data_IF_323728735680
#
_entry.id   IF_323728735680
#
_cell.length_a   1.000
_cell.length_b   1.000
_cell.length_c   1.000
_cell.angle_alpha   90.00
_cell.angle_beta   90.00
_cell.angle_gamma   90.00
#
_symmetry.space_group_name_H-M   'P 1'
#
loop_
_entity.id
_entity.type
_entity.pdbx_description
1 polymer ?
#
# COMPACT_ATOMS: atom_id res chain seq x y z
N UNK A 1 -59.01 16.92 -46.66
CA UNK A 1 -58.12 15.63 -46.29
C UNK A 1 -57.11 16.23 -46.14
N UNK A 2 -55.56 15.37 -45.34
CA UNK A 2 -54.35 15.50 -45.85
C UNK A 2 -53.06 16.29 -45.74
N UNK A 3 -52.67 15.97 -44.49
CA UNK A 3 -50.96 16.13 -44.49
C UNK A 3 -50.47 16.09 -42.99
N UNK A 4 -50.85 15.42 -42.47
CA UNK A 4 -49.69 15.48 -40.94
C UNK A 4 -48.49 14.87 -41.63
N UNK A 5 -47.33 15.28 -40.80
CA UNK A 5 -46.08 15.00 -40.76
C UNK A 5 -45.79 14.82 -39.82
N UNK A 6 -44.50 14.15 -39.97
CA UNK A 6 -43.50 13.60 -39.58
C UNK A 6 -43.90 13.69 -37.83
N UNK A 7 -43.12 12.42 -37.16
CA UNK A 7 -42.35 12.62 -35.84
C UNK A 7 -42.15 10.47 -36.02
N UNK A 8 -41.42 10.61 -36.33
CA UNK A 8 -40.68 8.89 -36.18
C UNK A 8 -39.48 9.06 -36.29
N UNK A 9 -38.65 9.61 -35.28
CA UNK A 9 -36.88 9.47 -35.08
C UNK A 9 -36.74 10.57 -34.20
N UNK A 10 -37.56 9.94 -32.81
CA UNK A 10 -36.71 10.60 -31.42
C UNK A 10 -36.55 8.96 -30.37
N UNK A 11 -36.62 8.13 -30.79
CA UNK A 11 -36.35 6.89 -29.56
C UNK A 11 -35.53 6.40 -29.41
N UNK A 12 -34.34 6.44 -29.99
CA UNK A 12 -33.25 5.87 -30.50
C UNK A 12 -31.97 6.48 -29.92
N UNK A 13 -32.19 7.94 -29.51
CA UNK A 13 -31.26 8.65 -28.77
C UNK A 13 -31.57 8.77 -27.26
N UNK A 14 -32.26 8.08 -26.84
CA UNK A 14 -31.84 8.27 -25.10
C UNK A 14 -31.88 6.82 -24.76
N UNK A 15 -31.65 6.25 -25.24
CA UNK A 15 -31.03 4.35 -24.88
C UNK A 15 -29.42 4.29 -25.07
N UNK A 16 -28.76 5.28 -25.65
CA UNK A 16 -27.39 5.01 -25.96
C UNK A 16 -26.83 6.21 -24.50
N UNK A 17 -27.38 6.96 -24.03
CA UNK A 17 -27.26 7.63 -22.80
C UNK A 17 -26.99 6.87 -21.65
N UNK A 18 -28.39 6.43 -21.36
CA UNK A 18 -28.18 5.21 -20.25
C UNK A 18 -26.97 4.25 -20.31
N UNK A 19 -26.43 3.60 -21.41
CA UNK A 19 -25.50 2.54 -21.52
C UNK A 19 -24.55 3.18 -21.31
N UNK A 20 -24.00 4.42 -21.72
CA UNK A 20 -22.83 4.71 -21.56
C UNK A 20 -22.80 5.41 -20.01
N UNK A 21 -24.13 5.84 -19.28
CA UNK A 21 -23.67 6.10 -17.63
C UNK A 21 -24.03 4.87 -17.08
N UNK A 22 -24.16 4.05 -17.24
CA UNK A 22 -24.29 2.49 -16.74
C UNK A 22 -22.79 1.78 -16.61
N UNK A 23 -22.66 1.75 -17.45
CA UNK A 23 -20.83 1.57 -17.65
C UNK A 23 -19.88 2.31 -17.29
N UNK A 24 -19.78 3.80 -17.32
CA UNK A 24 -18.97 4.49 -16.53
C UNK A 24 -19.49 4.42 -15.01
N UNK A 25 -20.47 4.45 -14.34
CA UNK A 25 -20.92 3.95 -12.75
C UNK A 25 -20.37 2.80 -12.67
N UNK A 26 -20.37 1.40 -13.60
CA UNK A 26 -19.81 0.12 -12.91
C UNK A 26 -18.48 0.41 -12.98
N UNK A 27 -17.44 1.20 -13.58
CA UNK A 27 -15.87 0.73 -13.73
C UNK A 27 -15.78 1.76 -12.60
N UNK A 28 -16.35 3.11 -12.23
CA UNK A 28 -16.01 3.62 -11.02
C UNK A 28 -16.47 2.93 -10.06
N UNK A 29 -16.95 2.04 -9.63
CA UNK A 29 -17.38 1.46 -8.59
C UNK A 29 -16.50 0.71 -8.72
N UNK A 30 -16.27 -0.28 -9.13
CA UNK A 30 -14.58 -1.52 -9.91
C UNK A 30 -13.52 -0.57 -9.13
N UNK A 31 -13.37 0.43 -9.91
CA UNK A 31 -12.04 1.18 -9.29
C UNK A 31 -11.92 2.16 -7.69
N UNK A 32 -13.36 2.27 -7.33
CA UNK A 32 -13.16 2.54 -6.04
C UNK A 32 -13.22 1.43 -4.95
N UNK A 33 -13.75 0.21 -5.34
CA UNK A 33 -13.03 -0.96 -4.49
C UNK A 33 -12.10 -1.70 -4.58
N UNK A 34 -11.27 -1.07 -4.83
CA UNK A 34 -9.80 -1.41 -5.94
C UNK A 34 -8.68 -0.70 -4.61
N UNK A 35 -9.00 0.46 -4.13
CA UNK A 35 -8.93 1.77 -3.16
C UNK A 35 -7.80 1.10 -2.02
N UNK A 36 -6.59 1.61 -1.22
CA UNK A 36 -6.51 1.03 -0.13
C UNK A 36 -7.00 2.32 0.70
N UNK A 37 -7.48 2.74 1.41
CA UNK A 37 -7.67 3.73 2.43
C UNK A 37 -6.89 4.97 3.02
N UNK A 38 -5.87 3.90 3.31
CA UNK A 38 -4.58 4.86 3.89
C UNK A 38 -3.23 4.27 3.17
N UNK A 39 -2.31 4.88 2.85
CA UNK A 39 -0.87 4.22 2.01
C UNK A 39 0.37 3.63 3.10
N UNK A 40 0.45 2.21 3.19
CA UNK A 40 1.23 2.00 3.78
C UNK A 40 2.69 2.00 3.60
N UNK A 41 3.31 2.42 4.62
CA UNK A 41 5.04 2.19 3.82
C UNK A 41 5.56 1.09 5.16
N UNK A 42 6.25 0.03 5.23
CA UNK A 42 6.93 -0.42 5.69
C UNK A 42 8.36 -0.53 5.77
N UNK A 43 9.22 0.02 6.17
CA UNK A 43 11.08 0.01 6.10
C UNK A 43 10.98 -1.08 7.21
N UNK A 44 12.61 -2.07 6.62
CA UNK A 44 12.83 -2.88 7.46
C UNK A 44 14.54 -2.29 7.20
N UNK A 45 15.00 -2.51 8.25
CA UNK A 45 16.25 -1.67 8.09
C UNK A 45 17.61 -1.92 9.04
N UNK A 46 18.64 -2.27 8.80
CA UNK A 46 20.13 -1.91 9.79
C UNK A 46 20.09 -1.01 10.51
N UNK A 47 20.48 -0.96 11.77
CA UNK A 47 20.49 -0.18 13.33
C UNK A 47 21.35 1.26 12.46
N UNK A 48 20.75 2.15 12.22
CA UNK A 48 21.35 3.56 11.91
C UNK A 48 20.87 3.62 10.26
N UNK A 49 20.20 2.68 9.69
CA UNK A 49 19.03 3.53 8.36
C UNK A 49 20.27 3.20 7.46
N UNK A 50 21.65 2.60 7.98
CA UNK A 50 22.46 2.61 6.24
C UNK A 50 21.87 1.21 5.55
N UNK A 51 21.07 0.52 5.44
CA UNK A 51 20.40 -0.48 4.93
C UNK A 51 19.69 -0.08 5.05
N UNK A 52 18.39 -0.43 4.31
CA UNK A 52 16.65 -0.28 4.15
C UNK A 52 16.41 -1.06 3.26
N UNK A 53 15.20 -2.06 3.82
CA UNK A 53 13.87 -2.41 2.53
C UNK A 53 13.04 -1.73 2.29
N UNK A 54 12.24 -0.58 1.71
CA UNK A 54 11.56 0.08 1.60
C UNK A 54 10.16 -0.65 0.73
N UNK A 55 8.99 -0.82 1.32
CA UNK A 55 8.15 -1.03 0.45
C UNK A 55 6.92 -0.05 0.96
N UNK A 56 6.67 0.56 0.14
CA UNK A 56 5.51 1.47 0.12
C UNK A 56 4.12 0.66 -0.80
N UNK A 57 3.03 0.69 -0.61
CA UNK A 57 1.87 0.26 -0.78
C UNK A 57 0.58 1.72 -1.12
N UNK A 58 0.71 2.23 -1.91
CA UNK A 58 0.18 3.11 -2.20
C UNK A 58 -1.79 3.13 -2.15
N UNK A 59 -2.37 4.16 -2.16
CA UNK A 59 -4.10 4.20 -1.77
C UNK A 59 -4.31 3.32 -3.26
N UNK A 60 -3.70 3.62 -3.81
CA UNK A 60 -4.45 3.27 -5.62
C UNK A 60 -3.65 0.92 -5.50
N UNK A 61 -3.38 0.75 -4.17
CA UNK A 61 -3.01 -0.89 -4.59
C UNK A 61 -0.92 -0.88 -5.23
N UNK A 62 -0.76 0.12 -6.10
CA UNK A 62 0.62 -0.50 -6.45
C UNK A 62 1.76 0.13 -5.18
N UNK A 63 1.88 -1.42 -4.92
CA UNK A 63 3.38 -1.53 -4.46
C UNK A 63 4.50 -0.99 -5.37
N UNK A 64 5.20 -0.83 -4.58
CA UNK A 64 7.13 -0.50 -4.69
C UNK A 64 7.82 -0.94 -4.01
N UNK A 65 8.50 -1.44 -4.48
CA UNK A 65 10.01 -2.27 -3.48
C UNK A 65 10.91 -1.46 -3.86
N UNK A 66 11.85 -0.47 -2.82
CA UNK A 66 13.07 -0.34 -3.11
C UNK A 66 14.18 -0.71 -2.25
N UNK A 67 15.55 -0.71 -2.46
CA UNK A 67 16.77 -1.24 -1.30
C UNK A 67 17.75 0.23 -1.58
N UNK A 68 17.90 0.21 -0.24
CA UNK A 68 18.55 1.89 0.09
C UNK A 68 18.90 2.07 1.06
N UNK A 69 19.29 3.25 1.77
CA UNK A 69 19.11 4.12 3.14
C UNK A 69 18.36 4.94 3.18
N UNK A 70 17.73 4.83 4.48
CA UNK A 70 17.03 6.01 4.54
C UNK A 70 17.41 6.54 6.21
N UNK A 71 17.18 8.00 6.22
CA UNK A 71 17.45 8.37 7.76
C UNK A 71 16.26 8.22 8.46
N UNK A 72 16.21 8.06 9.97
CA UNK A 72 15.09 8.02 10.85
C UNK A 72 13.93 9.10 10.87
N UNK A 73 13.37 8.89 10.69
CA UNK A 73 12.20 10.14 10.51
C UNK A 73 10.76 9.60 11.25
N UNK A 74 10.29 10.49 12.22
CA UNK A 74 8.57 10.53 12.51
C UNK A 74 7.26 10.90 11.41
N UNK A 75 8.19 11.25 9.98
CA UNK A 75 7.17 11.37 8.95
C UNK A 75 8.18 10.80 8.29
N UNK A 76 7.64 9.82 7.27
CA UNK A 76 8.24 8.92 5.98
C UNK A 76 7.84 10.17 4.74
N UNK A 77 9.57 10.45 4.11
CA UNK A 77 9.22 11.25 3.13
C UNK A 77 10.35 10.86 2.20
N UNK A 78 10.25 10.07 0.87
CA UNK A 78 11.66 9.84 -0.16
C UNK A 78 12.28 10.82 -0.32
N UNK A 79 12.73 12.25 -0.20
CA UNK A 79 13.33 13.17 0.05
C UNK A 79 15.16 12.21 0.75
N UNK A 80 14.49 11.95 1.66
CA UNK A 80 14.92 11.17 2.95
C UNK A 80 15.73 9.85 2.43
N UNK A 81 15.54 9.61 1.59
CA UNK A 81 15.88 7.98 0.94
C UNK A 81 16.71 7.99 -0.27
N UNK A 82 17.95 7.74 0.02
CA UNK A 82 18.84 7.48 -0.68
C UNK A 82 18.67 5.63 -1.46
N UNK A 83 18.40 5.68 -2.39
CA UNK A 83 18.28 4.56 -3.43
C UNK A 83 19.44 3.94 -3.80
N UNK A 84 19.65 2.31 -3.76
CA UNK A 84 21.40 1.98 -4.00
C UNK A 84 20.24 1.70 -5.51
N UNK A 85 21.02 1.92 -6.32
CA UNK A 85 21.33 1.82 -7.94
C UNK A 85 21.61 0.54 -8.18
N UNK A 86 22.11 -0.67 -7.51
CA UNK A 86 22.34 -1.93 -7.78
C UNK A 86 21.52 -2.71 -7.97
N UNK A 87 20.32 -2.19 -7.09
CA UNK A 87 19.18 -3.38 -6.71
C UNK A 87 18.25 -2.63 -8.02
N UNK A 88 17.50 -3.23 -8.34
CA UNK A 88 16.45 -3.06 -9.50
C UNK A 88 14.97 -2.47 -8.30
N UNK A 89 14.18 -1.47 -8.54
CA UNK A 89 12.44 -0.72 -7.82
C UNK A 89 11.74 -1.98 -8.64
N UNK A 90 10.87 -2.84 -7.70
CA UNK A 90 9.87 -3.48 -8.17
C UNK A 90 8.72 -2.63 -7.86
N UNK A 91 7.87 -2.83 -9.23
CA UNK A 91 6.40 -2.39 -9.04
C UNK A 91 5.29 -3.10 -9.59
N UNK A 92 4.37 -3.41 -8.16
CA UNK A 92 3.24 -4.31 -8.57
C UNK A 92 2.29 -4.07 -8.17
N UNK A 93 1.49 -4.16 -8.73
CA UNK A 93 -0.05 -4.01 -7.99
C UNK A 93 -0.99 -5.28 -7.54
N UNK A 94 -0.79 -5.21 -5.92
CA UNK A 94 -1.43 -5.99 -5.66
C UNK A 94 -3.06 -6.62 -5.45
N UNK A 95 -3.35 -8.10 -5.50
CA UNK A 95 -4.86 -8.11 -5.80
C UNK A 95 -6.03 -7.70 -4.79
N UNK A 96 -6.91 -7.34 -5.74
CA UNK A 96 -8.00 -6.93 -4.78
C UNK A 96 -8.70 -7.58 -3.09
N UNK A 97 -8.10 -8.78 -3.26
CA UNK A 97 -8.55 -9.68 -1.70
C UNK A 97 -7.41 -8.96 -0.69
N UNK A 98 -6.17 -8.89 -1.72
CA UNK A 98 -5.05 -8.51 -0.76
C UNK A 98 -5.29 -6.94 -0.09
N UNK A 99 -5.67 -5.84 -1.14
CA UNK A 99 -6.29 -4.60 -0.80
C UNK A 99 -7.37 -4.80 0.49
N UNK A 100 -8.42 -5.28 0.21
CA UNK A 100 -9.24 -5.40 1.59
C UNK A 100 -8.32 -6.01 2.40
N UNK A 101 -7.60 -6.89 2.77
CA UNK A 101 -6.70 -7.72 3.90
C UNK A 101 -6.38 -6.33 4.76
N UNK A 102 -5.69 -5.47 4.02
CA UNK A 102 -4.73 -4.58 4.51
C UNK A 102 -5.66 -3.34 5.02
N UNK A 103 -6.98 -3.56 4.10
CA UNK A 103 -7.74 -2.04 4.58
C UNK A 103 -8.43 -2.05 5.92
N UNK A 104 -8.92 -3.66 5.87
CA UNK A 104 -9.64 -4.24 7.42
C UNK A 104 -8.42 -3.73 8.64
N UNK A 105 -7.30 -4.11 8.25
CA UNK A 105 -6.21 -3.91 9.44
C UNK A 105 -6.02 -2.33 9.63
N UNK A 106 -5.88 -1.68 8.79
CA UNK A 106 -5.53 -0.34 8.88
C UNK A 106 -6.77 0.59 8.90
N UNK A 107 -8.15 0.31 9.15
CA UNK A 107 -9.05 0.95 9.67
C UNK A 107 -8.92 1.52 11.41
N UNK A 108 -8.52 0.29 11.87
CA UNK A 108 -8.55 0.57 13.24
C UNK A 108 -6.85 1.00 13.42
N UNK A 109 -6.01 1.95 13.48
CA UNK A 109 -4.63 2.12 13.88
C UNK A 109 -4.31 2.31 14.94
N UNK A 110 -4.33 2.67 16.13
CA UNK A 110 -5.01 2.55 17.65
C UNK A 110 -4.12 0.82 18.25
N UNK A 111 -4.71 -0.39 16.91
CA UNK A 111 -4.79 -1.59 17.23
C UNK A 111 -3.15 -2.25 16.60
N UNK A 112 -2.77 -0.73 15.55
CA UNK A 112 -1.02 -1.11 15.29
C UNK A 112 -0.10 -0.70 15.84
N UNK A 113 -0.83 0.88 16.60
CA UNK A 113 0.66 1.42 17.30
C UNK A 113 1.67 0.58 18.65
N UNK A 114 2.73 0.98 18.03
CA UNK A 114 3.94 0.06 18.94
C UNK A 114 5.09 0.89 19.05
N UNK A 115 5.66 1.10 19.92
CA UNK A 115 6.64 1.52 20.24
C UNK A 115 7.86 0.66 21.20
N UNK A 116 8.84 0.16 20.52
CA UNK A 116 9.85 -0.59 21.44
C UNK A 116 10.59 0.42 21.87
N UNK A 117 10.95 0.54 23.22
CA UNK A 117 11.25 1.19 23.95
C UNK A 117 12.98 0.34 24.64
N UNK A 118 13.37 -0.67 23.95
CA UNK A 118 14.26 -1.70 24.46
C UNK A 118 15.21 -1.13 23.42
N UNK A 119 16.86 -1.13 24.04
CA UNK A 119 17.71 -0.78 23.16
C UNK A 119 18.24 -2.09 22.56
N UNK A 120 18.09 -2.32 21.28
CA UNK A 120 18.47 -4.16 21.02
C UNK A 120 19.71 -3.65 19.80
N UNK A 121 21.35 -4.25 20.28
CA UNK A 121 22.49 -3.91 19.45
C UNK A 121 22.06 -4.68 18.14
N UNK A 122 22.85 -4.26 16.84
CA UNK A 122 22.72 -4.99 16.02
C UNK A 122 21.51 -5.97 15.75
N UNK A 123 20.43 -5.35 15.45
CA UNK A 123 19.03 -5.93 15.43
C UNK A 123 18.09 -5.13 14.33
N UNK A 124 17.62 -5.87 13.49
CA UNK A 124 16.78 -5.75 12.37
C UNK A 124 15.56 -4.72 12.72
N UNK A 125 15.54 -3.36 12.14
CA UNK A 125 14.37 -2.58 13.08
C UNK A 125 13.36 -2.48 11.92
N UNK A 126 12.12 -2.56 12.65
CA UNK A 126 10.87 -2.02 11.83
C UNK A 126 10.32 -0.87 11.79
N UNK A 127 9.85 0.45 10.77
CA UNK A 127 9.21 1.32 10.86
C UNK A 127 8.12 1.18 10.13
N UNK A 128 6.71 1.51 10.53
CA UNK A 128 5.44 1.53 10.03
C UNK A 128 5.15 2.44 9.90
N UNK A 129 4.56 2.70 8.89
CA UNK A 129 4.06 4.52 8.28
C UNK A 129 2.78 3.87 8.01
N UNK A 130 1.29 5.05 8.15
CA UNK A 130 -0.01 5.05 7.45
C UNK A 130 0.35 6.93 7.49
N UNK A 131 -0.12 6.53 5.48
CA UNK A 131 -0.36 8.24 5.31
C UNK A 131 1.16 8.60 5.50
N UNK A 132 2.43 8.41 5.14
CA UNK A 132 3.95 8.60 5.91
C UNK A 132 3.51 8.99 7.45
N UNK A 133 2.90 9.24 8.34
CA UNK A 133 3.18 9.03 9.63
C UNK A 133 3.62 7.69 10.19
N UNK A 134 4.65 7.85 11.12
CA UNK A 134 5.21 6.63 11.81
C UNK A 134 4.01 6.32 12.36
N UNK A 135 3.78 5.11 13.04
CA UNK A 135 2.31 4.22 14.09
C UNK A 135 3.18 3.07 14.59
N UNK A 136 4.08 2.62 13.66
CA UNK A 136 5.27 2.13 15.08
C UNK A 136 6.78 1.78 14.64
N UNK A 137 7.35 1.31 15.92
CA UNK A 137 8.78 1.21 15.35
C UNK A 137 9.00 -0.35 16.30
N UNK A 138 10.02 -0.81 15.91
CA UNK A 138 10.75 -2.03 16.88
C UNK A 138 11.59 -2.90 16.44
N UNK A 139 11.89 -3.43 17.13
CA UNK A 139 13.14 -4.90 16.70
C UNK A 139 12.61 -6.09 16.54
N UNK A 140 13.19 -6.58 15.31
CA UNK A 140 12.77 -7.83 15.02
C UNK A 140 12.95 -8.79 16.19
N UNK A 141 14.30 -8.71 16.51
CA UNK A 141 13.96 -9.57 17.84
C UNK A 141 12.82 -9.69 19.15
N UNK A 142 11.60 -8.73 18.79
CA UNK A 142 10.82 -8.83 20.07
C UNK A 142 9.90 -8.33 19.04
N UNK A 143 9.88 -9.42 17.79
CA UNK A 143 8.10 -8.98 17.23
C UNK A 143 7.28 -9.95 17.83
N UNK A 144 7.38 -11.32 18.65
CA UNK A 144 6.81 -11.65 19.07
C UNK A 144 6.10 -11.02 20.41
N UNK A 145 6.67 -9.76 20.81
CA UNK A 145 5.90 -8.57 21.36
C UNK A 145 5.07 -7.72 21.53
N UNK A 146 5.27 -7.27 19.57
CA UNK A 146 4.07 -6.51 18.58
C UNK A 146 2.74 -7.13 19.06
N UNK A 147 2.05 -6.25 18.79
CA UNK A 147 0.69 -5.82 19.10
C UNK A 147 0.05 -7.07 17.37
N UNK A 148 -0.68 -8.23 17.73
CA UNK A 148 -1.25 -8.83 16.79
C UNK A 148 -1.29 -8.44 15.03
N UNK A 149 -2.31 -7.40 15.19
CA UNK A 149 -3.00 -6.73 14.22
C UNK A 149 -1.80 -6.26 13.65
N UNK A 150 -0.62 -5.69 13.91
CA UNK A 150 0.49 -5.14 13.54
C UNK A 150 1.95 -6.00 12.42
N UNK A 151 1.69 -7.76 13.51
CA UNK A 151 2.38 -8.38 12.85
C UNK A 151 1.59 -9.13 11.56
N UNK A 152 0.51 -9.19 11.49
CA UNK A 152 -0.50 -9.68 9.84
C UNK A 152 -0.13 -8.33 9.50
N UNK A 153 -0.29 -7.23 9.62
CA UNK A 153 0.02 -5.96 8.49
C UNK A 153 0.99 -6.05 7.89
N UNK A 154 2.40 -6.20 8.72
CA UNK A 154 4.06 -6.77 8.48
C UNK A 154 4.15 -8.12 7.27
N UNK A 155 3.76 -8.81 8.05
CA UNK A 155 3.53 -9.91 7.06
C UNK A 155 2.97 -10.10 5.81
N UNK A 156 1.79 -9.30 5.88
CA UNK A 156 0.84 -9.03 4.40
C UNK A 156 1.88 -7.86 3.61
N UNK A 157 1.74 -7.53 3.86
CA UNK A 157 3.27 -6.45 3.17
C UNK A 157 4.16 -7.42 2.82
N UNK A 158 5.00 -7.74 3.35
CA UNK A 158 6.06 -8.14 3.13
C UNK A 158 5.50 -9.93 2.44
N UNK A 159 4.42 -10.32 2.28
CA UNK A 159 4.43 -11.54 1.27
C UNK A 159 4.07 -11.09 0.10
N UNK A 160 3.58 -9.80 0.21
CA UNK A 160 3.31 -9.11 -1.46
C UNK A 160 4.87 -9.25 -2.35
N UNK A 161 5.92 -9.19 -1.39
CA UNK A 161 7.00 -9.45 -1.98
C UNK A 161 7.93 -10.87 -1.41
N UNK A 162 6.96 -11.64 -1.08
CA UNK A 162 7.39 -13.01 -0.77
C UNK A 162 8.56 -13.98 -1.99
N UNK A 163 7.59 -13.42 -3.22
CA UNK A 163 8.65 -13.91 -4.61
C UNK A 163 9.80 -13.26 -4.61
N UNK A 164 10.57 -12.14 -3.88
CA UNK A 164 11.60 -11.51 -3.62
C UNK A 164 12.58 -11.85 -3.06
N UNK A 165 12.32 -13.01 -1.67
CA UNK A 165 13.36 -13.58 -1.02
C UNK A 165 14.53 -14.44 -1.73
N UNK A 166 14.48 -14.04 -3.02
CA UNK A 166 15.99 -14.04 -3.49
C UNK A 166 16.92 -13.30 -3.50
N UNK A 167 16.49 -11.98 -2.96
CA UNK A 167 17.22 -10.79 -2.74
C UNK A 167 18.33 -10.93 -1.74
N UNK A 168 19.36 -10.68 -2.19
CA UNK A 168 20.56 -11.01 -1.19
C UNK A 168 20.81 -9.74 -0.22
N UNK A 169 21.10 -10.10 1.17
CA UNK A 169 21.00 -9.19 2.39
C UNK A 169 20.02 -9.06 3.25
N UNK A 170 18.77 -10.42 2.99
CA UNK A 170 17.54 -10.59 3.88
C UNK A 170 17.77 -11.82 4.08
N UNK A 171 19.13 -12.69 4.53
CA UNK A 171 19.65 -13.85 4.93
C UNK A 171 20.19 -13.67 6.12
#
# INVERSE_FOLDING_TARGET
>A
MKRIIKILFSVSLLGSFYFCIGQVISSNKKETENMLKKEVTLIKSVPGGSRAHIITISRTGKLTYNVGSVSHLERFDWEFVKIDKQYSTVNVQITLAESDKINRLVENEKTLSYNDKTIVKDNLQYYIYLNARKIAFGYERNFDKYPPNLKLLIDSVIKQIDMLYKISGMS
#
